data_IF_004074178659
#
_entry.id   IF_004074178659
#
_cell.length_a   1.000
_cell.length_b   1.000
_cell.length_c   1.000
_cell.angle_alpha   90.00
_cell.angle_beta   90.00
_cell.angle_gamma   90.00
#
_symmetry.space_group_name_H-M   'P 1'
#
loop_
_entity.id
_entity.type
_entity.pdbx_description
1 polymer ?
#
# COMPACT_ATOMS: atom_id res chain seq x y z
N UNK A 1 6.42 -9.90 -21.74
CA UNK A 1 5.45 -10.29 -20.60
C UNK A 1 6.69 -9.62 -19.13
N UNK A 2 5.75 -8.83 -18.30
CA UNK A 2 6.39 -8.72 -17.29
C UNK A 2 6.24 -9.47 -15.98
N UNK A 3 7.57 -10.20 -15.59
CA UNK A 3 7.56 -10.62 -14.24
C UNK A 3 8.06 -9.99 -13.40
N UNK A 4 6.95 -10.09 -12.55
CA UNK A 4 6.57 -9.57 -11.07
C UNK A 4 5.85 -9.70 -10.12
N UNK A 5 5.38 -9.93 -8.96
CA UNK A 5 4.61 -10.23 -8.20
C UNK A 5 3.83 -8.79 -7.49
N UNK A 6 2.60 -8.08 -7.92
CA UNK A 6 2.53 -6.51 -7.74
C UNK A 6 1.05 -7.06 -6.43
N UNK A 7 1.49 -6.49 -5.18
CA UNK A 7 0.27 -6.55 -4.35
C UNK A 7 -0.52 -5.54 -4.16
N UNK A 8 -1.60 -5.98 -4.01
CA UNK A 8 -2.42 -3.92 -3.35
C UNK A 8 -3.12 -4.60 -2.16
N UNK A 9 -2.44 -4.32 -1.52
CA UNK A 9 -2.99 -4.30 -0.03
C UNK A 9 -4.43 -3.20 0.93
N UNK A 10 -5.05 -4.11 1.62
CA UNK A 10 -6.24 -3.43 2.23
C UNK A 10 -5.52 -2.43 2.93
N UNK A 11 -6.31 -1.00 2.89
CA UNK A 11 -6.17 -0.06 4.11
C UNK A 11 -7.03 -0.94 5.52
N UNK A 12 -6.52 -1.03 6.11
CA UNK A 12 -6.88 -1.77 7.91
C UNK A 12 -7.69 -0.11 8.22
N UNK A 13 -9.21 -0.41 8.56
CA UNK A 13 -9.59 0.81 9.62
C UNK A 13 -9.76 0.36 10.93
N UNK A 14 -9.83 0.85 11.87
CA UNK A 14 -10.77 0.81 13.02
C UNK A 14 -11.28 1.48 13.51
N UNK A 15 -12.26 1.84 13.55
CA UNK A 15 -13.44 2.92 13.81
C UNK A 15 -13.74 3.78 13.05
N UNK A 16 -13.38 3.63 11.94
CA UNK A 16 -13.17 4.70 10.85
C UNK A 16 -11.61 5.40 10.73
N UNK A 17 -10.73 4.79 11.71
CA UNK A 17 -9.45 5.25 11.69
C UNK A 17 -8.91 4.42 10.88
N UNK A 18 -7.44 4.91 10.84
CA UNK A 18 -6.60 4.34 9.77
C UNK A 18 -5.74 3.32 10.96
N UNK A 19 -5.60 2.08 10.69
CA UNK A 19 -4.80 1.35 11.34
C UNK A 19 -3.86 1.03 10.70
N UNK A 20 -2.74 1.48 11.50
CA UNK A 20 -1.42 1.72 11.40
C UNK A 20 -0.75 0.34 11.63
N UNK A 21 -0.99 -0.22 12.56
CA UNK A 21 -0.15 -1.04 13.37
C UNK A 21 -0.63 -2.47 12.36
N UNK A 22 -1.73 -2.77 12.10
CA UNK A 22 -2.37 -3.82 11.51
C UNK A 22 -1.62 -3.46 10.00
N UNK A 23 -1.32 -2.29 8.98
CA UNK A 23 -0.81 -2.06 7.55
C UNK A 23 0.06 -2.41 7.59
N UNK A 24 1.31 -1.65 8.65
CA UNK A 24 2.54 -2.04 8.79
C UNK A 24 2.80 -4.03 9.03
N UNK A 25 1.79 -4.68 9.78
CA UNK A 25 1.80 -6.25 9.28
C UNK A 25 1.50 -6.63 7.87
N UNK A 26 0.82 -6.27 7.40
CA UNK A 26 0.27 -6.25 6.10
C UNK A 26 1.80 -5.94 5.47
N UNK A 27 2.11 -5.37 5.18
CA UNK A 27 3.47 -4.59 4.65
C UNK A 27 4.57 -5.50 4.45
N UNK A 28 4.69 -5.96 6.27
CA UNK A 28 5.99 -6.93 6.60
C UNK A 28 5.49 -8.21 5.84
N UNK A 29 4.78 -8.90 5.83
CA UNK A 29 4.18 -9.84 5.26
C UNK A 29 4.60 -10.09 3.56
N UNK A 30 4.05 -9.04 2.71
CA UNK A 30 4.15 -9.04 1.55
C UNK A 30 5.39 -8.52 1.05
N UNK A 31 6.23 -7.83 2.27
CA UNK A 31 7.75 -7.63 1.83
C UNK A 31 8.49 -9.14 1.78
N UNK A 32 8.05 -10.04 3.23
CA UNK A 32 8.64 -11.43 3.28
C UNK A 32 8.59 -12.20 2.09
N UNK A 33 7.03 -12.05 1.50
CA UNK A 33 6.54 -12.67 0.41
C UNK A 33 7.60 -12.50 -1.14
N UNK A 34 8.40 -11.40 -0.65
CA UNK A 34 9.13 -11.07 -2.22
C UNK A 34 8.22 -10.05 -3.18
N UNK A 35 7.44 -9.62 -2.80
CA UNK A 35 6.88 -9.21 -4.10
C UNK A 35 7.53 -7.90 -4.38
N UNK A 36 7.21 -7.65 -6.00
CA UNK A 36 7.73 -6.55 -6.49
C UNK A 36 7.52 -5.47 -6.89
N UNK A 37 5.98 -4.94 -6.22
CA UNK A 37 5.69 -3.54 -6.28
C UNK A 37 3.96 -3.63 -5.29
N UNK A 38 4.10 -2.54 -4.99
CA UNK A 38 2.89 -2.50 -3.90
C UNK A 38 1.90 -0.93 -4.28
N UNK A 39 0.60 -1.39 -4.70
CA UNK A 39 -0.31 -0.90 -5.52
C UNK A 39 -1.14 -0.26 -4.24
N UNK A 40 -0.21 0.74 -3.57
CA UNK A 40 -1.07 1.63 -2.18
C UNK A 40 -2.05 2.55 -2.64
N UNK A 41 -3.25 2.16 -2.05
CA UNK A 41 -4.48 3.54 -2.46
C UNK A 41 -5.11 3.36 -3.43
N UNK A 42 -4.82 1.84 -4.38
CA UNK A 42 -5.90 1.27 -4.84
C UNK A 42 -7.63 1.66 -5.11
N UNK A 43 -8.39 1.13 -5.70
CA UNK A 43 -9.40 0.94 -5.71
C UNK A 43 -9.83 -0.11 -4.65
N UNK A 44 -8.95 -0.95 -4.47
CA UNK A 44 -8.87 -2.12 -3.32
C UNK A 44 -8.61 -1.78 -2.19
N UNK A 45 -7.29 -0.87 -1.87
CA UNK A 45 -7.41 -0.07 -1.08
C UNK A 45 -8.42 0.91 0.34
N UNK A 46 -8.99 0.76 -0.54
CA UNK A 46 -10.42 2.02 0.00
C UNK A 46 -10.09 3.33 -0.19
N UNK A 47 -9.57 3.47 -1.08
CA UNK A 47 -8.69 4.93 -0.96
C UNK A 47 -10.12 6.11 -1.36
N UNK A 48 -11.43 5.76 -1.80
CA UNK A 48 -12.30 6.32 -1.89
C UNK A 48 -13.07 7.08 -0.65
N UNK A 49 -12.74 6.27 0.35
CA UNK A 49 -13.61 6.54 1.46
C UNK A 49 -12.43 6.90 2.55
N UNK A 50 -11.09 7.08 2.13
CA UNK A 50 -10.56 7.73 3.05
C UNK A 50 -10.07 9.37 3.02
N UNK A 51 -9.85 9.99 3.80
CA UNK A 51 -9.91 11.57 4.17
C UNK A 51 -8.15 12.08 3.43
N UNK A 52 -8.33 13.07 2.97
CA UNK A 52 -6.93 13.32 2.27
C UNK A 52 -5.67 13.40 3.69
N UNK A 53 -6.44 13.36 4.63
CA UNK A 53 -5.23 13.12 5.92
C UNK A 53 -4.71 11.42 6.02
N UNK A 54 -5.83 10.83 5.89
CA UNK A 54 -5.82 9.17 6.28
C UNK A 54 -4.64 8.78 5.12
N UNK A 55 -5.51 9.48 3.57
CA UNK A 55 -4.33 8.69 2.57
C UNK A 55 -2.76 9.61 2.68
N UNK A 56 -2.69 10.97 3.53
CA UNK A 56 -1.41 10.93 3.71
C UNK A 56 -0.48 10.32 4.22
N UNK A 57 -1.40 9.40 5.62
CA UNK A 57 -0.64 8.92 6.33
C UNK A 57 -0.10 7.65 5.68
N UNK A 58 -1.19 6.81 5.19
CA UNK A 58 -1.28 5.83 4.46
C UNK A 58 0.04 5.90 3.78
N UNK A 59 0.10 6.22 2.83
CA UNK A 59 1.41 7.03 1.66
C UNK A 59 2.41 7.25 2.65
N UNK A 60 2.96 7.83 3.96
CA UNK A 60 3.84 8.25 4.82
C UNK A 60 4.37 6.57 5.39
N UNK A 61 3.39 6.12 5.90
CA UNK A 61 3.71 4.99 6.77
C UNK A 61 4.02 3.63 5.82
N UNK A 62 3.35 3.40 4.37
CA UNK A 62 4.14 2.61 3.44
C UNK A 62 5.30 2.84 2.47
N UNK A 63 5.67 4.23 2.51
CA UNK A 63 7.28 5.12 2.35
C UNK A 63 8.14 4.17 3.52
N UNK A 64 7.86 4.69 4.37
CA UNK A 64 8.68 3.84 5.90
C UNK A 64 8.89 2.81 5.80
N UNK A 65 7.96 2.10 5.60
CA UNK A 65 7.81 0.72 5.77
C UNK A 65 8.06 -0.89 4.30
N UNK A 66 7.74 -0.50 3.30
CA UNK A 66 8.08 -0.57 2.03
C UNK A 66 9.52 -1.05 1.75
N UNK A 67 10.45 -0.36 2.04
CA UNK A 67 11.99 -0.67 2.36
C UNK A 67 12.25 -0.06 0.70
N UNK A 68 12.89 -1.15 -0.05
CA UNK A 68 13.06 -0.56 -1.23
C UNK A 68 11.74 -0.61 -2.50
N UNK A 69 11.15 -1.41 -1.79
CA UNK A 69 10.03 -1.81 -2.85
C UNK A 69 9.17 -0.78 -3.25
N UNK A 70 9.08 -0.42 -4.46
CA UNK A 70 8.65 0.80 -5.49
C UNK A 70 7.24 0.85 -5.04
N UNK A 71 6.89 1.89 -4.54
CA UNK A 71 4.89 2.42 -4.40
C UNK A 71 4.74 3.15 -5.57
N UNK A 72 3.69 2.39 -6.18
CA UNK A 72 3.37 3.40 -7.38
C UNK A 72 2.44 4.26 -7.13
N UNK A 73 2.39 4.60 -6.18
CA UNK A 73 1.12 5.93 -5.85
C UNK A 73 1.70 7.04 -6.75
N UNK A 74 2.92 7.11 -7.45
CA UNK A 74 3.64 8.52 -8.27
C UNK A 74 3.99 8.32 -9.80
N UNK A 75 4.03 6.95 -10.45
CA UNK A 75 4.47 6.85 -11.35
C UNK A 75 3.08 6.02 -12.40
N UNK A 76 3.49 6.62 -13.59
CA UNK A 76 2.14 5.93 -14.61
C UNK A 76 3.12 4.75 -14.80
N UNK A 77 1.96 3.51 -14.88
CA UNK A 77 1.94 2.68 -15.75
C UNK A 77 3.08 1.64 -15.67
N UNK A 78 3.27 1.00 -14.72
CA UNK A 78 3.96 -0.38 -14.97
C UNK A 78 2.81 -1.41 -14.66
N UNK A 79 1.82 -1.15 -14.22
CA UNK A 79 0.82 -3.03 -14.05
C UNK A 79 0.07 -3.00 -15.13
N UNK A 80 0.06 -2.82 -16.58
CA UNK A 80 -0.61 -3.23 -17.55
C UNK A 80 -0.47 -4.52 -17.40
#
# INVERSE_FOLDING_TARGET
MFSGLCAFPLTPLHQQNFDEKAFIRILARLTDAGVDSLGILGSTGSYAYLSREQRRRVVQVAKAHAGSIPDDGRRRRHCD
#
